data_IF_542829646545
#
_entry.id   IF_542829646545
#
_cell.length_a   1.000
_cell.length_b   1.000
_cell.length_c   1.000
_cell.angle_alpha   90.00
_cell.angle_beta   90.00
_cell.angle_gamma   90.00
#
_symmetry.space_group_name_H-M   'P 1'
#
loop_
_entity.id
_entity.type
_entity.pdbx_description
1 polymer ?
#
# COMPACT_ATOMS: atom_id res chain seq x y z
N UNK A 1 17.58 17.00 9.96
CA UNK A 1 17.72 16.40 11.24
C UNK A 1 19.50 15.44 10.71
N UNK A 2 20.37 15.18 11.13
CA UNK A 2 21.40 13.87 11.28
C UNK A 2 20.90 13.12 12.50
N UNK A 3 21.10 12.63 12.52
CA UNK A 3 20.69 11.28 13.23
C UNK A 3 21.55 9.81 13.17
N UNK A 4 22.84 9.55 14.05
CA UNK A 4 23.02 8.19 14.28
C UNK A 4 22.31 6.94 14.28
N UNK A 5 22.00 6.00 13.29
CA UNK A 5 21.20 4.41 13.87
C UNK A 5 21.70 3.28 13.33
N UNK A 6 21.53 2.72 13.98
CA UNK A 6 22.33 1.03 13.40
C UNK A 6 20.90 0.84 12.73
N UNK A 7 21.53 -0.03 12.02
CA UNK A 7 20.69 -0.78 10.75
C UNK A 7 21.24 -2.31 10.23
N UNK A 8 20.88 -3.16 9.87
CA UNK A 8 21.14 -4.11 9.42
C UNK A 8 21.68 -4.28 8.32
N UNK A 9 22.76 -5.31 7.55
CA UNK A 9 23.81 -4.42 6.22
C UNK A 9 22.94 -4.71 5.04
N UNK A 10 21.97 -5.69 4.90
CA UNK A 10 20.98 -6.05 4.11
C UNK A 10 20.13 -4.60 3.79
N UNK A 11 19.62 -4.17 4.48
CA UNK A 11 18.97 -3.05 5.10
C UNK A 11 19.46 -1.84 4.12
N UNK A 12 20.72 -1.63 4.70
CA UNK A 12 21.57 -0.32 4.31
C UNK A 12 21.87 -0.67 2.15
N UNK A 13 22.13 -2.17 2.02
CA UNK A 13 21.93 -2.32 1.09
C UNK A 13 21.18 -1.92 -0.11
N UNK A 14 20.22 -2.11 0.37
CA UNK A 14 18.20 -1.89 -0.08
C UNK A 14 18.41 -0.65 -0.43
N UNK A 15 18.90 -0.03 0.72
CA UNK A 15 18.47 1.62 0.78
C UNK A 15 19.55 2.46 -0.17
N UNK A 16 20.81 1.57 -0.60
CA UNK A 16 21.69 2.42 -1.42
C UNK A 16 21.28 1.76 -2.58
N UNK A 17 20.49 0.80 -3.17
CA UNK A 17 20.16 0.48 -4.20
C UNK A 17 18.84 1.37 -4.92
N UNK A 18 18.13 1.69 -3.98
CA UNK A 18 16.78 2.49 -4.18
C UNK A 18 17.62 4.06 -4.59
N UNK A 19 18.12 4.32 -3.85
CA UNK A 19 18.85 5.96 -4.06
C UNK A 19 19.59 5.95 -5.16
N UNK A 20 20.15 5.19 -5.52
CA UNK A 20 20.97 4.99 -7.05
C UNK A 20 20.01 4.95 -8.25
N UNK A 21 18.66 3.92 -7.78
CA UNK A 21 17.64 4.53 -8.97
C UNK A 21 16.74 5.32 -9.05
N UNK A 22 16.48 6.46 -7.33
CA UNK A 22 15.43 7.57 -7.45
C UNK A 22 16.54 8.71 -7.38
N UNK A 23 18.11 8.78 -7.43
CA UNK A 23 18.64 9.94 -7.40
C UNK A 23 18.43 10.59 -6.50
N UNK A 24 18.51 9.96 -5.34
CA UNK A 24 18.44 10.38 -3.92
C UNK A 24 19.27 10.16 -2.95
N UNK A 25 20.06 10.70 -1.63
CA UNK A 25 20.86 10.47 -0.77
C UNK A 25 20.29 9.09 -0.31
N UNK A 26 21.07 8.21 0.49
CA UNK A 26 20.35 6.93 1.37
C UNK A 26 19.51 7.61 2.46
N UNK A 27 20.19 8.62 3.01
CA UNK A 27 19.16 9.01 4.34
C UNK A 27 17.79 9.95 3.96
N UNK A 28 17.62 10.15 2.61
CA UNK A 28 16.42 10.61 2.18
C UNK A 28 15.24 8.95 1.89
N UNK A 29 16.38 7.90 1.62
CA UNK A 29 15.59 6.99 1.07
C UNK A 29 14.59 6.48 2.52
N UNK A 30 15.94 6.28 3.72
CA UNK A 30 15.59 5.98 4.89
C UNK A 30 15.10 6.57 5.47
N UNK A 31 14.84 7.94 5.88
CA UNK A 31 13.66 8.73 6.27
C UNK A 31 12.37 8.93 5.37
N UNK A 32 12.01 8.66 4.30
CA UNK A 32 10.65 8.43 3.72
C UNK A 32 10.22 7.38 3.87
N UNK A 33 11.10 5.52 3.90
CA UNK A 33 10.36 4.48 3.98
C UNK A 33 9.98 4.78 5.70
N UNK A 34 10.60 5.17 6.28
CA UNK A 34 10.70 5.30 8.21
C UNK A 34 9.44 6.20 7.99
N UNK A 35 9.47 7.56 7.04
CA UNK A 35 7.62 7.76 7.41
C UNK A 35 6.44 6.94 6.94
N UNK A 36 6.84 5.85 6.24
CA UNK A 36 6.16 4.88 5.48
C UNK A 36 5.05 4.65 6.65
N UNK A 37 6.75 3.80 7.08
CA UNK A 37 6.51 2.78 8.52
C UNK A 37 5.05 3.03 9.33
N UNK A 38 5.68 4.32 9.68
CA UNK A 38 4.87 4.71 11.29
C UNK A 38 3.65 5.52 10.09
N UNK A 39 2.95 5.78 8.99
CA UNK A 39 2.02 5.76 8.60
C UNK A 39 1.00 4.79 9.51
N UNK A 40 0.10 5.53 10.54
CA UNK A 40 -0.78 4.20 10.80
C UNK A 40 -1.64 4.37 9.75
N UNK A 41 -1.85 2.98 9.36
CA UNK A 41 -3.52 3.14 8.33
C UNK A 41 -4.43 2.99 9.00
N UNK A 42 -5.03 4.55 8.93
CA UNK A 42 -6.12 4.75 9.34
C UNK A 42 -6.75 3.96 8.23
N UNK A 43 -7.81 3.24 9.18
CA UNK A 43 -8.99 1.88 8.92
C UNK A 43 -10.08 2.72 8.16
N UNK A 44 -9.42 3.15 6.81
CA UNK A 44 -10.66 3.96 5.68
C UNK A 44 -11.75 3.29 6.15
N UNK A 45 -12.17 2.06 6.13
CA UNK A 45 -12.99 1.36 7.01
C UNK A 45 -13.84 2.06 8.20
N UNK A 46 -15.03 2.65 7.75
CA UNK A 46 -15.65 2.68 8.66
C UNK A 46 -16.13 1.33 9.52
N UNK A 47 -16.19 0.86 11.06
CA UNK A 47 -16.54 -0.19 11.34
C UNK A 47 -18.04 -0.32 11.45
N UNK A 48 -19.08 -1.60 11.46
CA UNK A 48 -20.06 -1.83 11.46
C UNK A 48 -20.35 -3.08 12.25
N UNK A 49 -20.42 -3.27 13.54
CA UNK A 49 -20.51 -4.37 14.65
C UNK A 49 -18.94 -5.43 14.29
N UNK A 50 -18.36 -4.56 14.34
CA UNK A 50 -16.80 -4.85 14.77
C UNK A 50 -16.34 -5.73 13.50
N UNK A 51 -17.10 -5.24 12.41
CA UNK A 51 -16.56 -5.63 11.19
C UNK A 51 -15.97 -4.53 10.53
N UNK A 52 -15.02 -4.90 9.47
CA UNK A 52 -14.74 -3.36 8.47
C UNK A 52 -15.49 -3.49 7.44
N UNK A 53 -15.71 -2.01 7.01
CA UNK A 53 -16.88 -1.85 5.83
C UNK A 53 -15.72 -1.64 4.62
N UNK A 54 -15.91 -2.52 3.70
CA UNK A 54 -15.20 -1.86 2.25
C UNK A 54 -15.52 -0.49 1.88
N UNK A 55 -14.48 0.11 1.60
CA UNK A 55 -15.28 1.77 1.24
C UNK A 55 -16.04 1.41 -0.08
N UNK A 56 -17.19 2.06 -0.33
CA UNK A 56 -17.61 2.75 -1.13
C UNK A 56 -17.84 3.72 -2.17
N UNK A 57 -17.08 3.19 -3.75
CA UNK A 57 -17.10 3.64 -4.44
C UNK A 57 -17.82 4.47 -4.88
N UNK A 58 -18.07 5.99 -4.84
CA UNK A 58 -18.94 6.91 -5.60
C UNK A 58 -19.45 6.23 -6.90
N UNK A 59 -20.68 5.93 -6.93
CA UNK A 59 -20.94 5.68 -8.97
C UNK A 59 -20.42 3.88 -8.88
N UNK A 60 -20.58 3.32 -8.27
CA UNK A 60 -19.97 2.03 -8.26
C UNK A 60 -21.91 1.15 -8.25
N UNK A 61 -21.88 0.52 -9.68
CA UNK A 61 -23.09 -0.05 -9.79
C UNK A 61 -22.88 -1.99 -8.68
N UNK A 62 -24.29 -1.76 -8.30
CA UNK A 62 -24.46 -3.26 -7.35
C UNK A 62 -24.48 -4.00 -8.66
N UNK A 63 -23.17 -5.27 -7.87
CA UNK A 63 -22.59 -6.48 -7.99
C UNK A 63 -23.84 -7.55 -8.02
N UNK A 64 -24.52 -7.74 -9.08
CA UNK A 64 -26.14 -8.88 -9.39
C UNK A 64 -25.36 -10.07 -9.34
N UNK A 65 -26.38 -11.36 -9.08
CA UNK A 65 -25.70 -12.77 -10.14
C UNK A 65 -25.78 -12.74 -11.00
N UNK A 66 -26.68 -11.66 -12.01
CA UNK A 66 -27.21 -11.76 -13.59
C UNK A 66 -25.61 -11.07 -14.13
N UNK A 67 -25.36 -10.24 -13.56
CA UNK A 67 -23.95 -9.17 -13.60
C UNK A 67 -22.96 -10.32 -13.53
N UNK A 68 -22.99 -11.31 -12.60
CA UNK A 68 -21.74 -12.37 -12.72
C UNK A 68 -22.03 -13.43 -13.80
N UNK A 69 -23.22 -13.88 -13.83
CA UNK A 69 -23.00 -14.82 -15.09
C UNK A 69 -22.57 -14.42 -16.18
N UNK A 70 -23.22 -13.36 -16.67
CA UNK A 70 -22.77 -12.68 -18.01
C UNK A 70 -21.51 -12.07 -18.02
N UNK A 71 -20.63 -12.05 -17.06
CA UNK A 71 -19.15 -12.25 -16.79
C UNK A 71 -18.57 -13.22 -17.40
N UNK A 72 -19.35 -14.56 -16.63
CA UNK A 72 -18.47 -15.61 -16.70
C UNK A 72 -18.70 -16.81 -17.61
N UNK A 73 -19.56 -15.97 -18.75
CA UNK A 73 -19.70 -16.03 -20.13
C UNK A 73 -19.41 -16.04 -21.02
N UNK A 74 -18.84 -14.29 -20.97
CA UNK A 74 -18.13 -13.85 -21.59
C UNK A 74 -16.29 -14.31 -21.91
N UNK A 75 -15.74 -14.72 -20.50
CA UNK A 75 -14.74 -15.16 -20.40
C UNK A 75 -14.18 -16.55 -21.55
N UNK A 76 -13.74 -16.51 -22.10
CA UNK A 76 -13.38 -17.82 -23.00
C UNK A 76 -12.52 -18.83 -21.90
N UNK A 77 -12.47 -20.03 -21.76
CA UNK A 77 -11.87 -20.81 -21.32
C UNK A 77 -10.46 -21.18 -20.92
#
# INVERSE_FOLDING_TARGET
>A
MRTTLTIDADVLAAAKGLARIQHKSVGNILSSLARQSLRIPVSSGNTRNGVPLLMRTTGAVRVTPELVNQLRDELPE
#
